data_IF_781695895462
#
_entry.id   IF_781695895462
#
_cell.length_a   1.000
_cell.length_b   1.000
_cell.length_c   1.000
_cell.angle_alpha   90.00
_cell.angle_beta   90.00
_cell.angle_gamma   90.00
#
_symmetry.space_group_name_H-M   'P 1'
#
loop_
_entity.id
_entity.type
_entity.pdbx_description
1 polymer ?
#
# COMPACT_ATOMS: atom_id res chain seq x y z
N UNK A 1 6.15 38.72 19.52
CA UNK A 1 5.19 38.07 18.67
C UNK A 1 6.37 36.70 17.76
N UNK A 2 5.79 35.55 18.19
CA UNK A 2 6.47 34.14 17.04
C UNK A 2 6.40 34.61 15.77
N UNK A 3 7.06 34.87 14.52
CA UNK A 3 6.81 34.94 13.09
C UNK A 3 6.11 34.20 12.85
N UNK A 4 5.15 34.62 11.57
CA UNK A 4 3.66 34.01 11.29
C UNK A 4 5.01 33.15 10.47
N UNK A 5 4.24 31.62 10.67
CA UNK A 5 4.76 30.14 10.18
C UNK A 5 4.39 30.40 8.36
N UNK A 6 5.87 30.58 7.95
CA UNK A 6 5.15 30.56 6.32
C UNK A 6 4.16 29.61 5.87
N UNK A 7 3.53 30.29 4.68
CA UNK A 7 2.59 29.35 4.11
C UNK A 7 3.12 27.84 4.03
N UNK A 8 2.66 27.00 4.32
CA UNK A 8 2.89 25.09 3.73
C UNK A 8 3.05 25.28 2.64
N UNK A 9 3.82 24.98 1.68
CA UNK A 9 3.63 24.53 0.12
C UNK A 9 2.98 23.05 0.29
N UNK A 10 2.03 23.04 -1.18
CA UNK A 10 0.53 22.27 -1.29
C UNK A 10 1.86 21.14 -1.42
N UNK A 11 1.18 19.96 -0.65
CA UNK A 11 1.38 18.52 -0.73
C UNK A 11 0.51 17.97 -1.45
N UNK A 12 0.60 17.43 -2.49
CA UNK A 12 -0.01 15.87 -3.16
C UNK A 12 0.07 14.61 -2.92
N UNK A 13 -0.60 14.12 -2.42
CA UNK A 13 -0.24 12.35 -2.07
C UNK A 13 -1.42 11.73 -2.96
N UNK A 14 -0.68 11.22 -3.64
CA UNK A 14 -1.59 9.63 -4.94
C UNK A 14 -1.41 8.81 -4.42
N UNK A 15 -2.22 7.86 -4.29
CA UNK A 15 -2.25 6.10 -4.07
C UNK A 15 -2.12 5.85 -5.13
N UNK A 16 -1.80 4.41 -4.92
CA UNK A 16 -1.38 3.89 -5.94
C UNK A 16 -1.49 2.25 -5.46
N UNK A 17 -3.16 1.58 -5.42
CA UNK A 17 -3.50 0.07 -4.98
C UNK A 17 -3.82 -0.58 -5.69
N UNK A 18 -3.80 -1.68 -5.53
CA UNK A 18 -3.90 -3.06 -6.16
C UNK A 18 -3.34 -4.42 -5.87
N UNK A 19 -3.83 -5.46 -6.31
CA UNK A 19 -3.54 -6.61 -5.42
C UNK A 19 -1.53 -6.67 -5.41
N UNK A 20 -1.55 -7.66 -4.47
CA UNK A 20 0.00 -7.85 -3.91
C UNK A 20 0.55 -8.73 -5.55
N UNK A 21 2.12 -8.09 -5.24
CA UNK A 21 1.94 -8.54 -6.94
C UNK A 21 2.07 -7.82 -8.31
N UNK A 22 1.10 -6.99 -8.47
CA UNK A 22 0.69 -6.42 -9.37
C UNK A 22 1.57 -5.73 -10.31
N UNK A 23 2.73 -4.92 -9.65
CA UNK A 23 3.60 -4.41 -10.08
C UNK A 23 3.75 -2.23 -9.31
N UNK A 24 3.11 -2.39 -8.57
CA UNK A 24 2.39 -1.23 -7.85
C UNK A 24 3.97 -0.15 -7.28
N UNK A 25 4.93 -1.28 -6.25
CA UNK A 25 6.14 -0.52 -6.27
C UNK A 25 7.64 -0.31 -7.53
N UNK A 26 7.18 -0.92 -8.26
CA UNK A 26 7.71 -0.93 -9.57
C UNK A 26 7.43 0.23 -9.97
N UNK A 27 6.30 0.52 -10.71
CA UNK A 27 5.26 1.71 -11.06
C UNK A 27 5.71 2.99 -10.57
N UNK A 28 6.21 2.78 -8.73
CA UNK A 28 5.84 3.62 -7.95
C UNK A 28 7.27 4.28 -7.81
N UNK A 29 8.01 3.45 -7.77
CA UNK A 29 9.69 3.65 -8.15
C UNK A 29 9.98 4.37 -9.08
N UNK A 30 9.50 3.81 -10.73
CA UNK A 30 9.56 5.06 -11.87
C UNK A 30 8.92 6.51 -12.01
N UNK A 31 7.79 6.21 -11.07
CA UNK A 31 7.26 7.75 -11.11
C UNK A 31 8.02 8.69 -10.24
N UNK A 32 8.67 8.10 -8.90
CA UNK A 32 9.46 8.72 -8.07
C UNK A 32 10.52 9.11 -8.77
N UNK A 33 11.38 8.75 -9.52
CA UNK A 33 12.31 8.90 -10.43
C UNK A 33 11.90 9.87 -11.55
N UNK A 34 11.00 10.00 -12.14
CA UNK A 34 10.27 11.04 -13.25
C UNK A 34 10.10 12.24 -12.44
N UNK A 35 9.66 11.98 -10.74
CA UNK A 35 9.33 13.28 -10.51
C UNK A 35 10.47 13.83 -9.49
N UNK A 36 11.14 13.35 -9.20
CA UNK A 36 12.38 13.72 -8.72
C UNK A 36 13.77 14.44 -9.49
N UNK A 37 13.43 15.79 -10.10
CA UNK A 37 13.77 16.75 -11.34
C UNK A 37 14.99 17.43 -10.44
N UNK A 38 16.14 17.23 -11.60
CA UNK A 38 17.30 17.69 -10.37
C UNK A 38 17.28 19.07 -10.35
N UNK A 39 18.44 20.00 -9.38
CA UNK A 39 18.53 21.44 -9.63
C UNK A 39 18.70 21.83 -10.77
N UNK A 40 18.10 22.81 -11.12
CA UNK A 40 18.56 23.28 -12.58
C UNK A 40 19.83 24.28 -12.26
N UNK A 41 20.73 24.56 -13.78
CA UNK A 41 21.89 25.13 -13.53
C UNK A 41 21.66 26.41 -13.31
N UNK A 42 20.70 27.14 -13.22
CA UNK A 42 20.28 28.30 -12.53
C UNK A 42 19.75 28.65 -11.18
N UNK A 43 18.81 27.75 -10.85
CA UNK A 43 17.76 27.47 -9.71
C UNK A 43 18.68 26.57 -8.61
N UNK A 44 19.21 27.18 -7.65
CA UNK A 44 19.94 25.59 -6.28
C UNK A 44 18.71 25.15 -5.98
N UNK A 45 17.51 25.55 -5.66
CA UNK A 45 16.29 25.28 -5.28
C UNK A 45 15.71 24.04 -5.98
N UNK A 46 15.51 22.68 -5.92
CA UNK A 46 14.48 22.30 -6.75
C UNK A 46 12.77 22.47 -6.73
N UNK A 47 12.09 23.23 -7.74
CA UNK A 47 10.73 23.36 -7.83
C UNK A 47 10.05 22.56 -6.85
N UNK A 48 10.15 21.35 -7.62
CA UNK A 48 9.32 19.85 -7.03
C UNK A 48 10.31 19.14 -6.40
N UNK A 49 9.97 18.05 -5.10
CA UNK A 49 10.20 17.24 -4.31
C UNK A 49 9.17 16.08 -5.10
N UNK A 50 9.83 15.13 -4.50
CA UNK A 50 8.60 13.90 -4.91
C UNK A 50 9.55 12.87 -3.65
N UNK A 51 8.13 12.35 -2.66
CA UNK A 51 8.75 11.80 -1.92
C UNK A 51 7.96 9.96 -2.13
N UNK A 52 8.00 8.88 -1.80
CA UNK A 52 7.65 7.41 -1.82
C UNK A 52 7.51 6.80 -0.49
N UNK A 53 6.37 5.98 -0.30
CA UNK A 53 6.18 5.66 0.82
C UNK A 53 5.55 4.30 0.55
N UNK A 54 5.77 3.38 1.62
CA UNK A 54 5.42 1.73 1.28
C UNK A 54 4.33 1.25 2.49
N UNK A 55 3.02 1.19 1.74
CA UNK A 55 2.69 0.26 2.69
C UNK A 55 2.91 -0.81 3.90
N UNK A 56 3.77 -1.70 3.28
CA UNK A 56 4.25 -2.40 3.71
C UNK A 56 5.96 -1.51 5.39
N UNK A 57 5.99 -0.42 5.22
CA UNK A 57 6.32 -0.09 6.41
C UNK A 57 5.33 0.27 7.57
N UNK A 58 3.83 -0.15 7.54
CA UNK A 58 3.32 0.35 8.71
C UNK A 58 2.55 -1.25 9.05
N UNK A 59 3.11 -1.91 8.29
CA UNK A 59 2.96 -3.32 9.40
C UNK A 59 3.16 -3.89 10.62
N UNK A 60 2.68 -4.37 11.74
CA UNK A 60 2.46 -4.87 12.98
C UNK A 60 3.81 -5.62 12.93
N UNK A 61 4.77 -5.86 14.40
CA UNK A 61 5.45 -6.42 14.36
C UNK A 61 4.99 -8.34 14.22
N UNK A 62 5.97 -9.04 13.79
CA UNK A 62 4.97 -10.46 13.71
C UNK A 62 4.72 -11.48 14.23
N UNK A 63 4.63 -10.97 15.98
CA UNK A 63 4.02 -11.19 16.89
C UNK A 63 2.78 -10.51 17.05
N UNK A 64 1.96 -9.15 16.56
CA UNK A 64 0.93 -8.97 16.42
C UNK A 64 0.56 -8.94 14.82
N UNK A 65 0.76 -9.73 13.87
CA UNK A 65 0.36 -9.96 13.00
C UNK A 65 -0.94 -11.44 13.07
N UNK A 66 -2.55 -10.64 12.28
CA UNK A 66 -3.47 -11.60 13.12
C UNK A 66 -3.26 -13.01 12.56
N UNK A 67 -4.07 -14.20 13.52
CA UNK A 67 -3.77 -15.34 12.55
C UNK A 67 -5.28 -15.51 12.07
N UNK A 68 -5.21 -16.56 11.18
CA UNK A 68 -5.86 -16.89 10.52
C UNK A 68 -6.48 -18.52 10.49
N UNK A 69 -7.89 -19.16 10.46
CA UNK A 69 -7.24 -20.86 10.47
C UNK A 69 -8.13 -21.19 9.00
N UNK A 70 -7.39 -21.96 7.99
CA UNK A 70 -7.58 -22.56 6.95
C UNK A 70 -8.75 -23.49 7.51
N UNK A 71 -9.49 -24.03 6.32
CA UNK A 71 -10.59 -25.22 6.05
C UNK A 71 -10.08 -26.40 6.88
N UNK A 72 -8.92 -26.65 6.36
CA UNK A 72 -7.77 -27.83 6.96
C UNK A 72 -7.41 -27.62 8.33
N UNK A 73 -7.57 -26.58 9.28
CA UNK A 73 -7.37 -26.81 10.65
C UNK A 73 -5.66 -26.17 10.47
N UNK A 74 -5.58 -25.55 9.54
CA UNK A 74 -3.82 -25.07 9.68
C UNK A 74 -4.18 -23.68 10.34
N UNK A 75 -3.56 -23.54 11.33
CA UNK A 75 -3.66 -21.65 11.53
C UNK A 75 -1.99 -20.89 11.09
N UNK A 76 -2.55 -19.80 10.61
CA UNK A 76 -1.27 -18.95 9.24
C UNK A 76 -1.66 -17.96 10.14
N UNK A 77 -0.51 -17.11 9.94
CA UNK A 77 -0.36 -15.70 10.47
C UNK A 77 -1.29 -14.93 8.93
N UNK A 78 -1.56 -13.74 9.12
CA UNK A 78 -2.36 -13.10 7.77
C UNK A 78 -1.94 -12.26 7.39
N UNK A 79 -0.94 -11.47 7.06
CA UNK A 79 -0.47 -10.60 6.39
C UNK A 79 -1.22 -9.50 5.46
N UNK A 80 -1.90 -10.46 4.78
CA UNK A 80 -2.64 -9.70 3.95
C UNK A 80 -4.16 -8.88 4.06
N UNK A 81 -4.20 -8.62 5.66
CA UNK A 81 -5.13 -7.89 6.21
C UNK A 81 -5.07 -6.68 6.95
N UNK A 82 -6.53 -5.58 6.72
CA UNK A 82 -6.12 -4.55 7.38
C UNK A 82 -5.31 -4.22 8.69
N UNK A 83 -6.01 -5.41 9.80
CA UNK A 83 -5.82 -5.52 10.85
C UNK A 83 -4.38 -6.26 10.57
N UNK A 84 -3.46 -6.06 10.32
CA UNK A 84 -1.91 -6.64 9.89
C UNK A 84 -1.39 -5.04 9.92
N UNK A 85 -2.16 -3.92 9.86
CA UNK A 85 -1.45 -2.61 9.27
C UNK A 85 -1.48 -1.98 10.70
N UNK A 86 -0.74 -1.00 11.06
CA UNK A 86 -1.30 0.30 11.78
C UNK A 86 -1.46 1.17 10.87
N UNK A 87 -2.90 0.90 10.90
CA UNK A 87 -3.33 1.90 9.89
C UNK A 87 -3.61 3.71 10.60
N UNK A 88 -3.41 3.93 11.91
CA UNK A 88 -3.35 5.11 12.49
C UNK A 88 -1.92 5.66 12.44
N UNK A 89 -0.90 4.92 12.33
CA UNK A 89 0.34 5.56 12.18
C UNK A 89 0.53 6.00 10.76
N UNK A 90 0.03 5.00 9.67
CA UNK A 90 -0.26 5.15 8.29
C UNK A 90 -0.64 6.21 8.03
N UNK A 91 -2.30 6.88 8.54
CA UNK A 91 -2.78 7.76 8.55
C UNK A 91 -2.38 9.31 8.85
N UNK A 92 -1.52 9.37 10.16
CA UNK A 92 -0.92 10.26 10.62
C UNK A 92 0.45 10.67 9.98
N UNK A 93 0.99 9.85 9.80
CA UNK A 93 1.99 9.62 8.83
C UNK A 93 1.82 11.07 7.22
N UNK A 94 0.45 10.34 6.60
CA UNK A 94 0.07 11.42 5.61
C UNK A 94 -0.21 12.47 5.97
N UNK A 95 -0.90 12.62 7.50
CA UNK A 95 -0.67 14.59 8.11
C UNK A 95 0.16 14.85 8.38
N UNK A 96 0.94 14.20 8.92
CA UNK A 96 2.23 14.63 8.91
C UNK A 96 3.28 15.49 7.18
N UNK A 97 2.91 14.43 6.17
CA UNK A 97 3.65 14.44 4.71
C UNK A 97 3.30 16.12 4.45
N UNK A 98 1.23 15.97 4.35
CA UNK A 98 0.70 16.66 3.95
C UNK A 98 0.87 17.89 4.69
N UNK A 99 1.33 18.94 5.95
CA UNK A 99 1.93 19.70 6.15
C UNK A 99 3.11 20.19 6.62
N UNK A 100 3.88 19.18 6.22
CA UNK A 100 5.95 19.07 6.11
C UNK A 100 6.51 19.32 4.98
N UNK A 101 5.50 18.68 3.82
CA UNK A 101 6.82 18.34 2.96
C UNK A 101 7.72 17.34 2.64
N UNK A 102 7.63 17.08 4.22
CA UNK A 102 8.72 15.55 4.30
C UNK A 102 8.06 14.62 4.80
N UNK A 103 8.93 13.40 4.87
CA UNK A 103 8.51 12.37 5.63
C UNK A 103 8.86 12.43 6.85
N UNK A 104 7.75 11.64 8.42
CA UNK A 104 8.21 11.74 9.61
C UNK A 104 9.65 11.10 9.82
N UNK A 105 10.70 11.52 10.55
CA UNK A 105 12.05 11.03 11.00
C UNK A 105 11.38 9.52 11.72
N UNK A 106 10.13 9.25 11.91
CA UNK A 106 10.18 8.01 12.46
C UNK A 106 9.64 6.63 11.65
N UNK A 107 9.55 6.83 10.44
CA UNK A 107 8.92 6.39 9.31
C UNK A 107 10.62 5.93 8.60
N UNK A 108 10.98 4.84 8.79
CA UNK A 108 12.20 4.28 8.12
C UNK A 108 11.57 3.05 6.99
N UNK A 109 12.29 3.41 5.87
CA UNK A 109 11.66 2.32 4.54
C UNK A 109 12.78 0.97 4.82
N UNK A 110 11.86 0.07 5.01
CA UNK A 110 11.71 -1.43 4.99
C UNK A 110 11.91 -2.24 3.49
N UNK A 111 11.25 -1.60 3.16
CA UNK A 111 10.80 -1.73 1.59
C UNK A 111 11.87 -1.62 0.38
N UNK A 112 12.33 -0.50 0.42
CA UNK A 112 13.97 -0.01 0.04
C UNK A 112 14.89 -1.31 0.41
N UNK A 113 14.60 -2.24 1.35
CA UNK A 113 15.88 -3.14 1.97
C UNK A 113 15.76 -4.64 1.13
N UNK A 114 14.15 -4.61 0.94
CA UNK A 114 13.95 -5.87 0.16
C UNK A 114 14.70 -6.19 -1.23
N UNK A 115 14.71 -4.79 -2.13
CA UNK A 115 15.56 -4.89 -3.46
C UNK A 115 16.91 -4.96 -3.25
N UNK A 116 17.87 -5.12 -2.28
CA UNK A 116 19.39 -6.03 -1.81
C UNK A 116 19.48 -6.89 -2.39
N UNK A 117 18.49 -7.71 -2.40
CA UNK A 117 18.53 -9.22 -2.56
C UNK A 117 18.75 -9.60 -3.85
N UNK A 118 20.05 -10.18 -3.86
CA UNK A 118 20.35 -10.41 -5.71
C UNK A 118 19.19 -11.30 -6.56
N UNK A 119 18.84 -9.59 -7.35
CA UNK A 119 17.30 -10.06 -8.21
C UNK A 119 18.19 -10.76 -9.58
N UNK A 120 18.15 -12.18 -9.74
CA UNK A 120 18.32 -12.70 -11.07
C UNK A 120 18.48 -11.73 -12.25
N UNK A 121 20.13 -10.83 -12.78
CA UNK A 121 20.31 -9.98 -13.56
C UNK A 121 19.60 -9.54 -15.15
N UNK A 122 18.16 -9.41 -14.86
CA UNK A 122 17.18 -9.04 -15.78
C UNK A 122 16.28 -8.09 -15.89
N UNK A 123 16.43 -7.59 -14.73
CA UNK A 123 16.55 -6.28 -14.81
C UNK A 123 16.89 -4.81 -14.75
N UNK A 124 18.29 -5.25 -15.59
CA UNK A 124 18.93 -4.05 -16.21
C UNK A 124 17.75 -3.46 -17.36
N UNK A 125 17.41 -2.66 -16.93
CA UNK A 125 16.07 -1.82 -17.29
C UNK A 125 16.44 -1.84 -19.11
N UNK A 126 15.32 -2.41 -19.46
CA UNK A 126 15.88 -2.80 -20.77
C UNK A 126 15.65 -1.21 -21.73
N UNK A 127 16.44 -0.72 -22.69
CA UNK A 127 17.21 0.68 -23.05
C UNK A 127 15.35 0.86 -23.93
N UNK A 128 14.50 0.51 -24.09
CA UNK A 128 13.15 1.05 -24.04
C UNK A 128 12.31 2.24 -22.80
N UNK A 129 12.60 1.18 -21.99
CA UNK A 129 12.32 1.67 -20.80
C UNK A 129 12.95 3.12 -20.53
N UNK A 130 14.24 2.74 -20.17
CA UNK A 130 15.34 4.06 -19.86
C UNK A 130 14.89 5.21 -20.87
N UNK A 131 14.25 5.49 -22.47
CA UNK A 131 14.06 6.21 -23.25
C UNK A 131 12.52 6.94 -22.72
N UNK A 132 11.10 5.86 -22.43
CA UNK A 132 10.23 6.14 -22.30
C UNK A 132 10.53 7.19 -20.77
N UNK A 133 11.46 6.78 -19.82
CA UNK A 133 11.44 7.84 -18.89
C UNK A 133 12.29 8.89 -19.06
N UNK A 134 13.04 9.51 -19.61
CA UNK A 134 13.45 10.33 -20.08
C UNK A 134 12.54 11.16 -20.57
N UNK A 135 12.28 10.64 -21.65
CA UNK A 135 10.72 11.35 -22.75
C UNK A 135 9.73 11.76 -21.56
N UNK A 136 9.37 11.44 -20.71
CA UNK A 136 8.48 11.46 -19.33
C UNK A 136 8.55 12.48 -18.43
N UNK A 137 10.15 12.26 -18.01
CA UNK A 137 10.70 13.37 -17.23
C UNK A 137 10.68 14.42 -18.08
N UNK A 138 11.28 14.95 -19.35
CA UNK A 138 11.48 15.97 -20.41
C UNK A 138 9.87 16.36 -20.22
N UNK A 139 9.34 16.19 -20.34
CA UNK A 139 6.91 16.51 -20.62
C UNK A 139 6.86 16.88 -19.30
N UNK A 140 7.39 16.39 -18.21
CA UNK A 140 7.02 16.88 -16.84
C UNK A 140 8.08 18.25 -16.25
N UNK A 141 8.85 18.40 -16.92
CA UNK A 141 9.90 19.60 -16.91
C UNK A 141 9.52 20.56 -17.35
N UNK A 142 8.63 20.23 -18.84
CA UNK A 142 8.23 20.90 -19.58
C UNK A 142 6.55 21.94 -18.82
N UNK A 143 5.73 20.80 -18.23
CA UNK A 143 4.48 21.15 -17.95
C UNK A 143 4.75 21.87 -16.66
N UNK A 144 5.41 21.56 -15.82
CA UNK A 144 5.63 22.33 -14.45
C UNK A 144 6.61 22.95 -14.46
N UNK A 145 7.55 23.46 -15.23
CA UNK A 145 8.43 24.42 -15.19
C UNK A 145 7.77 25.60 -15.78
N UNK A 146 6.38 25.91 -16.44
CA UNK A 146 5.88 27.08 -16.96
C UNK A 146 5.18 27.66 -15.60
N UNK A 147 5.47 27.34 -14.50
CA UNK A 147 4.91 28.47 -13.41
C UNK A 147 6.22 29.31 -12.43
N UNK A 148 6.45 30.65 -12.81
CA UNK A 148 7.16 31.56 -11.80
C UNK A 148 6.16 31.50 -10.42
N UNK A 149 6.86 31.60 -9.39
CA UNK A 149 6.81 32.28 -8.04
C UNK A 149 5.78 31.32 -6.96
N UNK A 150 5.56 30.35 -7.48
CA UNK A 150 4.91 28.97 -6.50
C UNK A 150 6.67 28.58 -5.50
N UNK A 151 7.10 28.47 -4.30
CA UNK A 151 7.62 27.72 -3.51
C UNK A 151 8.18 26.00 -3.95
N UNK A 152 8.58 25.21 -3.63
CA UNK A 152 8.78 23.61 -3.53
C UNK A 152 7.71 23.18 -3.20
N UNK A 153 6.53 22.11 -4.57
CA UNK A 153 5.89 21.80 -4.23
C UNK A 153 6.13 19.95 -4.24
N UNK A 154 5.74 19.34 -3.38
CA UNK A 154 5.95 18.16 -2.83
C UNK A 154 4.57 17.08 -3.56
N UNK A 155 4.97 16.18 -4.26
CA UNK A 155 4.48 14.55 -4.66
C UNK A 155 4.70 13.72 -3.80
N UNK A 156 3.79 13.62 -3.11
CA UNK A 156 3.93 12.21 -2.48
C UNK A 156 3.07 10.43 -3.20
N UNK A 157 4.01 9.86 -3.68
CA UNK A 157 3.36 8.81 -4.11
C UNK A 157 3.25 7.71 -2.85
N UNK A 158 2.45 6.94 -2.08
CA UNK A 158 1.64 6.46 -1.41
C UNK A 158 1.58 4.86 -2.17
N UNK A 159 1.91 3.90 -2.15
CA UNK A 159 1.94 2.45 -2.78
C UNK A 159 1.84 1.35 -1.49
N UNK A 160 0.58 1.00 -2.28
CA UNK A 160 0.35 -0.45 -0.99
C UNK A 160 -0.91 -1.44 -1.48
N UNK A 161 -1.06 -2.75 -0.94
CA UNK A 161 -2.46 -3.34 -1.30
C UNK A 161 -3.76 -2.91 -1.04
N UNK A 162 -3.76 -2.16 -0.08
CA UNK A 162 -5.40 -1.88 0.68
C UNK A 162 -5.09 -0.56 1.15
N UNK A 163 -4.83 0.11 0.03
CA UNK A 163 -5.41 1.89 0.22
C UNK A 163 -6.81 2.69 0.52
N UNK A 164 -7.45 1.66 0.13
CA UNK A 164 -8.89 2.94 -0.66
C UNK A 164 -10.34 1.85 0.02
N UNK A 165 -10.63 2.89 0.43
CA UNK A 165 -11.96 2.44 1.13
C UNK A 165 -13.50 2.77 0.19
N UNK A 166 -14.48 1.90 0.22
CA UNK A 166 -16.07 2.15 -0.89
C UNK A 166 -16.15 4.08 -0.85
N UNK A 167 -16.78 3.86 -1.47
CA UNK A 167 -17.47 4.76 -2.02
C UNK A 167 -18.56 5.25 -0.33
N UNK A 168 -18.36 6.46 0.21
CA UNK A 168 -19.05 6.89 1.67
C UNK A 168 -20.31 7.52 1.67
N UNK A 169 -21.06 6.31 1.01
CA UNK A 169 -22.90 7.03 0.82
C UNK A 169 -23.83 6.08 2.34
N UNK A 170 -23.00 5.76 2.94
CA UNK A 170 -23.52 4.91 3.84
C UNK A 170 -22.55 5.03 5.43
N UNK A 171 -23.24 5.03 5.89
CA UNK A 171 -22.30 5.22 7.71
C UNK A 171 -21.77 3.73 7.72
N UNK A 172 -21.80 2.85 7.78
CA UNK A 172 -20.94 1.45 7.68
C UNK A 172 -19.62 1.81 6.46
N UNK A 173 -19.92 2.60 5.16
CA UNK A 173 -18.88 3.01 4.87
C UNK A 173 -17.65 4.10 5.18
N UNK A 174 -18.78 5.02 6.20
CA UNK A 174 -17.84 5.86 6.72
C UNK A 174 -17.40 5.21 8.05
N UNK A 175 -17.49 4.06 8.07
CA UNK A 175 -17.02 2.98 9.49
C UNK A 175 -15.78 2.71 9.21
N UNK A 176 -15.73 2.57 7.57
CA UNK A 176 -14.78 1.90 6.84
C UNK A 176 -13.44 2.09 7.18
N UNK A 177 -12.04 0.87 7.98
CA UNK A 177 -10.82 1.10 8.51
C UNK A 177 -10.24 1.77 7.77
N UNK A 178 -10.21 1.57 6.53
CA UNK A 178 -9.40 2.73 5.28
C UNK A 178 -9.90 4.07 4.87
N UNK A 179 -11.18 4.34 5.74
CA UNK A 179 -11.40 5.66 5.32
C UNK A 179 -10.70 6.48 5.81
N UNK A 180 -10.00 6.54 6.97
CA UNK A 180 -8.71 7.44 7.09
C UNK A 180 -7.60 7.99 6.35
N UNK A 181 -6.79 6.95 5.71
CA UNK A 181 -6.44 6.65 5.22
C UNK A 181 -6.60 7.00 3.23
N UNK A 182 -7.70 6.64 3.23
CA UNK A 182 -8.41 7.14 1.60
C UNK A 182 -8.74 8.68 1.53
N UNK A 183 -9.50 9.20 2.90
CA UNK A 183 -9.42 10.76 2.72
C UNK A 183 -8.67 11.50 2.87
N UNK A 184 -7.05 10.83 2.79
CA UNK A 184 -5.43 11.76 2.79
C UNK A 184 -5.36 11.86 1.35
N UNK A 185 -5.93 11.15 0.59
CA UNK A 185 -5.49 10.77 -0.83
C UNK A 185 -6.15 11.73 -1.85
N UNK A 186 -5.16 12.54 -2.80
CA UNK A 186 -5.94 13.88 -3.62
C UNK A 186 -6.35 12.80 -5.03
N UNK A 187 -5.15 12.01 -5.12
CA UNK A 187 -5.39 10.68 -6.43
C UNK A 187 -5.57 9.23 -5.91
N UNK A 188 -5.97 8.45 -6.55
CA UNK A 188 -6.43 7.33 -6.73
C UNK A 188 -6.40 6.14 -7.68
N UNK A 189 -5.24 6.14 -7.88
CA UNK A 189 -4.58 4.87 -8.89
C UNK A 189 -4.84 3.71 -8.45
N UNK A 190 -5.63 2.73 -9.51
CA UNK A 190 -5.93 1.23 -8.96
C UNK A 190 -5.33 0.51 -10.45
N UNK A 191 -3.72 -0.35 -9.68
CA UNK A 191 -3.43 -1.32 -10.57
C UNK A 191 -4.07 -2.35 -10.93
N UNK A 192 -5.31 -3.39 -11.49
CA UNK A 192 -5.40 -4.69 -12.10
C UNK A 192 -4.68 -5.39 -12.27
N UNK A 193 -4.66 -6.58 -11.62
CA UNK A 193 -3.77 -7.62 -12.11
C UNK A 193 -4.68 -9.12 -12.27
N UNK A 194 -4.06 -9.83 -13.05
CA UNK A 194 -5.03 -11.05 -13.33
C UNK A 194 -4.31 -12.09 -12.28
N UNK A 195 -5.37 -12.97 -11.61
CA UNK A 195 -5.26 -14.07 -10.65
C UNK A 195 -3.83 -14.84 -10.51
N UNK A 196 -3.89 -15.58 -12.01
CA UNK A 196 -2.82 -16.24 -12.36
C UNK A 196 -1.16 -15.84 -12.19
N UNK A 197 -1.37 -14.24 -12.72
CA UNK A 197 0.18 -13.84 -12.48
C UNK A 197 0.08 -12.99 -11.58
N UNK A 198 -0.44 -12.68 -10.84
CA UNK A 198 -0.20 -12.51 -9.15
C UNK A 198 0.24 -13.47 -8.44
N UNK A 199 -0.13 -14.51 -8.67
CA UNK A 199 0.13 -16.26 -7.45
C UNK A 199 1.57 -16.26 -8.31
N UNK A 200 2.07 -16.72 -9.94
CA UNK A 200 2.87 -17.07 -10.39
C UNK A 200 4.04 -15.79 -9.95
N UNK A 201 3.80 -14.62 -9.69
CA UNK A 201 4.64 -13.61 -9.29
C UNK A 201 4.75 -13.63 -7.79
N UNK A 202 4.11 -13.97 -7.20
CA UNK A 202 4.04 -13.76 -5.62
C UNK A 202 4.83 -15.25 -4.91
N UNK A 203 4.26 -16.46 -5.40
CA UNK A 203 5.20 -17.62 -5.16
C UNK A 203 6.56 -17.54 -5.64
N UNK A 204 6.87 -16.98 -6.76
CA UNK A 204 8.52 -16.61 -6.57
C UNK A 204 9.73 -16.02 -6.07
N UNK A 205 8.50 -15.26 -5.08
CA UNK A 205 9.05 -14.27 -4.00
C UNK A 205 10.24 -15.19 -3.30
N UNK A 206 11.36 -14.46 -2.95
CA UNK A 206 12.74 -15.51 -1.82
C UNK A 206 12.05 -15.13 -0.48
N UNK A 207 11.01 -14.04 -0.35
CA UNK A 207 10.25 -13.53 0.98
C UNK A 207 10.70 -11.94 1.14
N UNK A 208 10.23 -11.93 2.49
CA UNK A 208 9.93 -10.52 3.09
C UNK A 208 10.53 -10.44 3.97
N UNK A 209 11.34 -8.48 4.28
CA UNK A 209 12.11 -8.38 5.40
C UNK A 209 10.74 -7.78 6.35
N UNK A 210 10.21 -8.44 7.66
CA UNK A 210 9.61 -7.56 8.61
C UNK A 210 10.06 -7.77 10.02
N UNK A 211 9.82 -7.91 11.03
CA UNK A 211 10.17 -6.95 12.03
C UNK A 211 9.60 -7.66 13.57
N UNK A 212 10.52 -7.86 14.65
CA UNK A 212 10.04 -8.60 15.57
C UNK A 212 10.20 -10.01 15.18
N UNK A 213 9.51 -10.48 16.94
CA UNK A 213 10.01 -12.05 17.20
C UNK A 213 8.69 -12.59 16.48
N UNK A 214 8.96 -13.87 15.75
CA UNK A 214 7.62 -14.72 15.03
C UNK A 214 7.18 -15.12 15.66
N UNK A 215 6.18 -15.71 16.28
CA UNK A 215 5.52 -16.53 17.00
C UNK A 215 6.43 -18.02 17.33
N UNK A 216 6.58 -18.49 18.09
CA UNK A 216 7.31 -19.66 18.53
C UNK A 216 6.05 -20.35 18.20
N UNK A 217 5.63 -21.78 17.67
CA UNK A 217 5.03 -22.64 17.17
C UNK A 217 4.58 -23.28 18.78
N UNK A 218 3.56 -23.42 18.57
CA UNK A 218 2.72 -24.39 19.51
C UNK A 218 4.13 -25.49 20.79
N UNK A 219 4.41 -26.18 19.28
CA UNK A 219 5.30 -27.50 19.98
C UNK A 219 6.09 -27.39 20.32
N UNK A 220 7.08 -26.00 20.17
CA UNK A 220 8.25 -24.86 21.02
C UNK A 220 7.65 -24.63 22.15
N UNK A 221 6.53 -23.88 22.43
CA UNK A 221 5.67 -23.07 23.37
C UNK A 221 5.40 -24.59 24.31
N UNK A 222 5.01 -25.67 24.22
CA UNK A 222 5.10 -26.55 25.25
C UNK A 222 6.20 -27.45 25.68
N UNK A 223 7.28 -27.49 24.68
CA UNK A 223 8.24 -27.83 25.26
C UNK A 223 8.95 -26.86 25.87
N UNK A 224 9.22 -25.42 25.79
CA UNK A 224 9.45 -24.42 26.71
C UNK A 224 8.69 -24.27 28.34
N UNK A 225 7.64 -24.46 27.99
CA UNK A 225 6.44 -24.61 29.37
C UNK A 225 6.83 -25.60 29.93
N UNK A 226 7.02 -27.12 29.23
CA UNK A 226 7.14 -28.17 29.96
C UNK A 226 8.61 -28.01 30.84
N UNK A 227 9.64 -27.12 30.31
CA UNK A 227 10.68 -27.10 30.76
C UNK A 227 10.26 -25.94 32.11
N UNK A 228 9.66 -25.54 32.18
CA UNK A 228 9.27 -24.04 33.64
C UNK A 228 8.22 -24.26 34.09
N UNK A 229 8.03 -25.54 35.17
CA UNK A 229 7.49 -26.13 36.09
C UNK A 229 6.26 -24.99 37.11
N UNK A 230 5.00 -24.99 37.20
CA UNK A 230 4.25 -24.76 37.66
C UNK A 230 4.11 -23.12 38.40
N UNK A 231 2.97 -22.72 38.42
CA UNK A 231 1.85 -21.80 38.69
C UNK A 231 0.73 -21.51 38.50
N UNK A 232 -0.11 -21.99 38.97
CA UNK A 232 -1.66 -21.52 38.86
C UNK A 232 -2.26 -20.70 39.13
N UNK A 233 -2.89 -19.83 37.99
CA UNK A 233 -4.20 -18.79 38.89
C UNK A 233 -5.16 -18.77 38.05
N UNK A 234 -5.99 -19.12 38.05
CA UNK A 234 -7.43 -18.54 37.65
C UNK A 234 -7.77 -17.69 37.34
N UNK A 235 -7.95 -16.85 36.45
CA UNK A 235 -8.07 -15.27 36.21
C UNK A 235 -9.53 -15.52 34.92
N UNK A 236 -11.03 -15.14 35.57
CA UNK A 236 -11.93 -14.93 34.88
C UNK A 236 -11.72 -13.68 33.54
N UNK A 237 -12.19 -13.96 32.35
CA UNK A 237 -11.99 -12.98 31.05
C UNK A 237 -14.04 -12.69 31.04
N UNK A 238 -14.20 -11.56 31.59
CA UNK A 238 -15.74 -10.90 31.27
C UNK A 238 -14.99 -10.23 29.93
N UNK A 239 -15.44 -10.02 28.71
CA UNK A 239 -15.54 -9.53 27.42
C UNK A 239 -15.65 -8.15 27.79
N UNK A 240 -14.38 -6.86 27.62
CA UNK A 240 -15.22 -5.37 27.00
C UNK A 240 -13.97 -5.49 26.13
N UNK A 241 -15.30 -4.13 25.45
CA UNK A 241 -14.37 -3.82 23.72
C UNK A 241 -13.47 -2.88 24.08
N UNK A 242 -12.17 -3.20 23.78
CA UNK A 242 -11.03 -2.34 23.69
C UNK A 242 -11.81 -1.13 22.45
N UNK A 243 -11.98 0.04 23.21
CA UNK A 243 -11.87 1.78 22.40
C UNK A 243 -10.39 1.69 22.85
N UNK A 244 -9.28 1.50 21.66
CA UNK A 244 -8.71 2.53 21.81
C UNK A 244 -8.47 3.89 21.76
N UNK A 245 -7.90 4.28 23.02
CA UNK A 245 -7.59 5.86 23.36
C UNK A 245 -6.34 5.62 22.35
N UNK A 246 -6.71 7.15 21.80
CA UNK A 246 -5.80 7.21 21.17
C UNK A 246 -4.48 8.47 21.59
N UNK A 247 -3.77 7.36 22.10
CA UNK A 247 -2.13 7.80 22.86
C UNK A 247 -1.69 8.92 21.00
N UNK A 248 -1.47 9.98 21.46
CA UNK A 248 -0.60 10.96 20.57
C UNK A 248 0.33 10.02 19.99
N UNK A 249 0.71 9.64 18.83
CA UNK A 249 1.57 8.99 17.56
C UNK A 249 2.61 9.81 17.93
N UNK A 250 3.78 10.06 18.34
CA UNK A 250 4.88 11.04 18.25
C UNK A 250 5.84 10.91 17.12
N UNK A 251 5.57 11.07 16.08
CA UNK A 251 6.15 11.40 14.81
C UNK A 251 7.42 11.72 14.65
N UNK A 252 8.22 12.67 15.15
CA UNK A 252 9.70 13.26 15.37
C UNK A 252 10.39 12.51 16.47
N UNK A 253 9.75 11.37 16.91
CA UNK A 253 10.58 10.67 17.38
C UNK A 253 11.55 9.40 16.82
N UNK A 254 12.45 9.04 17.60
CA UNK A 254 13.37 8.32 16.52
C UNK A 254 11.90 6.75 16.28
N UNK A 255 13.04 5.99 15.30
CA UNK A 255 12.13 4.66 15.17
C UNK A 255 12.40 3.97 16.61
N UNK A 256 11.36 3.72 16.68
CA UNK A 256 11.40 2.30 18.14
C UNK A 256 11.11 0.81 17.94
N UNK A 257 10.84 0.64 16.48
CA UNK A 257 10.17 -0.30 15.98
C UNK A 257 10.96 -1.52 16.47
N UNK A 258 11.09 -2.84 16.39
CA UNK A 258 11.76 -4.00 16.78
C UNK A 258 12.45 -4.70 15.87
N UNK A 259 13.75 -5.24 15.50
CA UNK A 259 14.53 -5.82 14.94
C UNK A 259 14.04 -6.67 13.74
N UNK A 260 14.96 -6.35 12.44
CA UNK A 260 14.71 -7.14 11.68
C UNK A 260 13.94 -8.37 11.63
N UNK A 261 13.74 -8.99 10.84
CA UNK A 261 13.24 -10.62 10.84
C UNK A 261 12.99 -10.49 9.32
N UNK A 262 12.45 -11.98 9.12
CA UNK A 262 12.02 -12.54 7.60
C UNK A 262 11.10 -13.45 7.57
N UNK A 263 10.22 -13.08 6.65
CA UNK A 263 9.15 -13.93 6.05
C UNK A 263 8.83 -14.64 4.79
N UNK A 264 8.67 -16.14 4.89
CA UNK A 264 8.08 -16.83 3.40
C UNK A 264 6.96 -17.30 3.12
N UNK A 265 5.82 -16.83 2.40
CA UNK A 265 4.75 -16.80 2.56
C UNK A 265 4.45 -19.06 2.03
N UNK A 266 4.05 -19.52 2.86
CA UNK A 266 4.21 -21.20 3.06
C UNK A 266 3.50 -21.38 1.78
N UNK A 267 3.16 -22.43 1.10
CA UNK A 267 2.61 -23.33 0.29
C UNK A 267 1.01 -22.93 0.35
N UNK A 268 0.62 -22.70 -0.56
CA UNK A 268 -0.84 -22.52 -0.88
C UNK A 268 -1.53 -20.89 -0.09
N UNK A 269 -0.48 -20.40 -0.06
CA UNK A 269 -0.48 -19.01 0.82
C UNK A 269 -1.34 -17.88 0.12
N UNK A 270 -1.17 -18.14 -1.27
CA UNK A 270 -1.79 -17.40 -2.21
C UNK A 270 -3.11 -17.33 -2.53
N UNK A 271 -3.74 -19.09 -2.71
CA UNK A 271 -5.10 -19.52 -3.25
C UNK A 271 -5.88 -19.35 -1.84
N UNK A 272 -5.01 -18.90 -0.40
CA UNK A 272 -5.52 -19.75 0.65
C UNK A 272 -5.94 -18.39 1.72
N UNK A 273 -5.27 -17.63 1.31
CA UNK A 273 -5.32 -16.02 2.13
C UNK A 273 -5.18 -14.84 1.50
N UNK A 274 -3.99 -14.94 0.10
CA UNK A 274 -3.68 -13.39 -0.39
C UNK A 274 -4.95 -13.00 -0.93
N UNK A 275 -5.52 -14.32 -1.92
CA UNK A 275 -6.36 -14.04 -3.09
C UNK A 275 -8.06 -13.67 -2.70
N UNK A 276 -7.90 -14.06 -1.63
CA UNK A 276 -9.45 -14.54 -0.83
C UNK A 276 -9.88 -13.16 -0.09
N UNK A 277 -8.41 -12.37 0.46
CA UNK A 277 -8.55 -11.26 1.42
C UNK A 277 -8.85 -10.30 0.44
N UNK A 278 -7.99 -9.90 -0.84
CA UNK A 278 -8.06 -9.45 -1.96
C UNK A 278 -9.24 -9.09 -2.11
N UNK A 279 -10.18 -10.27 -2.90
CA UNK A 279 -11.23 -10.03 -3.11
C UNK A 279 -12.55 -9.58 -2.33
N UNK A 280 -12.38 -9.85 -0.94
CA UNK A 280 -13.02 -9.63 -0.04
C UNK A 280 -12.93 -8.10 -0.08
N UNK A 281 -12.02 -7.74 0.22
CA UNK A 281 -11.66 -6.11 0.48
C UNK A 281 -12.06 -5.40 -0.07
N UNK A 282 -11.85 -5.76 -1.65
CA UNK A 282 -12.15 -5.07 -3.03
C UNK A 282 -13.43 -5.43 -3.67
N UNK A 283 -14.35 -6.02 -3.30
CA UNK A 283 -15.73 -6.38 -3.52
C UNK A 283 -16.66 -5.54 -3.99
N UNK A 284 -16.34 -4.20 -3.53
CA UNK A 284 -17.12 -2.75 -3.68
C UNK A 284 -16.57 -2.03 -4.60
N UNK A 285 -15.04 -2.85 -5.29
CA UNK A 285 -15.09 -2.09 -6.78
C UNK A 285 -14.75 -3.25 -7.76
N UNK A 286 -14.82 -4.34 -7.44
CA UNK A 286 -14.38 -5.61 -8.26
C UNK A 286 -15.77 -6.00 -8.79
N UNK A 287 -15.61 -6.33 -10.39
CA UNK A 287 -16.76 -6.56 -11.09
C UNK A 287 -17.07 -8.26 -10.93
N UNK A 288 -18.18 -9.10 -10.97
CA UNK A 288 -17.76 -10.05 -11.72
C UNK A 288 -17.19 -10.85 -13.16
N UNK A 289 -16.86 -11.83 -12.99
CA UNK A 289 -15.27 -12.26 -14.37
C UNK A 289 -16.64 -11.70 -15.98
N UNK A 290 -17.83 -12.59 -15.85
CA UNK A 290 -18.84 -12.33 -17.08
C UNK A 290 -19.38 -11.15 -16.70
N UNK A 291 -19.87 -10.57 -18.12
CA UNK A 291 -21.12 -9.73 -18.30
C UNK A 291 -21.92 -10.27 -17.47
N UNK A 292 -22.61 -8.97 -16.75
CA UNK A 292 -23.80 -9.29 -16.00
C UNK A 292 -24.89 -8.10 -15.84
N UNK A 293 -26.11 -7.92 -15.73
CA UNK A 293 -26.74 -7.14 -15.24
C UNK A 293 -26.98 -6.80 -14.39
N UNK A 294 -26.48 -7.76 -12.78
CA UNK A 294 -26.13 -7.58 -11.55
C UNK A 294 -24.80 -7.12 -11.04
N UNK A 295 -24.04 -6.37 -11.60
CA UNK A 295 -23.15 -5.67 -11.06
C UNK A 295 -22.49 -5.68 -9.48
N UNK A 296 -23.83 -5.55 -9.03
CA UNK A 296 -23.64 -5.57 -7.52
C UNK A 296 -23.62 -7.29 -6.22
N UNK A 297 -23.49 -8.02 -7.20
CA UNK A 297 -23.39 -9.38 -7.03
C UNK A 297 -22.44 -9.45 -5.96
N UNK A 298 -21.57 -9.67 -6.10
CA UNK A 298 -20.14 -9.27 -4.90
C UNK A 298 -20.60 -8.30 -3.50
N UNK A 299 -20.90 -7.44 -3.79
CA UNK A 299 -21.63 -7.15 -2.01
C UNK A 299 -22.81 -7.27 -1.44
N UNK A 300 -23.44 -8.57 -2.14
CA UNK A 300 -24.38 -9.33 -1.02
C UNK A 300 -23.52 -10.60 -1.32
N UNK A 301 -22.50 -10.74 -1.26
CA UNK A 301 -22.24 -12.21 -0.78
C UNK A 301 -20.93 -12.42 0.31
N UNK A 302 -21.12 -13.29 0.96
CA UNK A 302 -20.52 -12.71 2.19
C UNK A 302 -19.55 -14.44 2.18
N UNK A 303 -19.18 -15.50 1.19
CA UNK A 303 -18.73 -16.84 1.22
C UNK A 303 -17.38 -16.09 0.29
N UNK A 304 -16.06 -15.88 0.75
CA UNK A 304 -15.27 -15.71 0.39
C UNK A 304 -14.74 -16.57 -1.00
N UNK A 305 -15.36 -17.60 -0.85
CA UNK A 305 -14.81 -19.03 -1.90
C UNK A 305 -15.97 -18.63 -3.09
N UNK A 306 -17.18 -18.34 -2.52
CA UNK A 306 -18.25 -17.78 -3.90
C UNK A 306 -17.76 -16.64 -4.71
N UNK A 307 -16.86 -15.16 -3.89
CA UNK A 307 -16.65 -14.11 -4.01
C UNK A 307 -15.68 -14.16 -5.00
N UNK A 308 -14.32 -15.62 -4.87
CA UNK A 308 -13.35 -15.65 -5.61
C UNK A 308 -13.85 -16.01 -6.93
N UNK A 309 -14.90 -17.36 -7.01
CA UNK A 309 -15.27 -17.81 -8.25
C UNK A 309 -15.84 -16.87 -9.15
N UNK A 310 -16.93 -16.00 -8.49
CA UNK A 310 -17.77 -14.51 -9.14
C UNK A 310 -16.49 -13.82 -9.92
N UNK A 311 -15.37 -13.82 -9.27
CA UNK A 311 -14.38 -12.47 -9.77
C UNK A 311 -13.39 -13.06 -10.86
N UNK A 312 -12.87 -14.27 -10.88
CA UNK A 312 -12.60 -14.67 -11.43
C UNK A 312 -10.80 -14.27 -11.95
N UNK A 313 -10.30 -14.14 -12.66
CA UNK A 313 -9.15 -13.34 -12.68
C UNK A 313 -8.96 -12.42 -12.01
N UNK A 314 -10.02 -11.20 -11.48
CA UNK A 314 -10.12 -9.98 -10.95
C UNK A 314 -9.75 -8.90 -11.70
N UNK A 315 -9.41 -8.73 -13.06
CA UNK A 315 -9.39 -7.49 -13.87
C UNK A 315 -10.22 -6.41 -14.02
N UNK A 316 -11.87 -7.28 -13.75
CA UNK A 316 -12.91 -6.03 -13.96
C UNK A 316 -12.95 -5.69 -12.77
N UNK A 317 -13.09 -3.66 -12.82
CA UNK A 317 -13.39 -3.15 -11.81
C UNK A 317 -14.49 -1.87 -12.56
N UNK A 318 -15.22 -1.47 -11.34
CA UNK A 318 -16.40 -0.12 -11.53
C UNK A 318 -15.06 0.98 -12.02
N UNK A 319 -15.84 1.68 -12.30
CA UNK A 319 -15.18 2.92 -13.51
C UNK A 319 -15.69 4.35 -11.85
N UNK A 320 -16.86 4.06 -11.73
CA UNK A 320 -17.61 4.93 -10.87
C UNK A 320 -17.62 5.04 -9.76
N UNK A 321 -16.46 4.36 -8.73
CA UNK A 321 -16.42 4.14 -7.58
C UNK A 321 -15.36 4.95 -6.62
N UNK A 322 -15.05 6.43 -7.82
CA UNK A 322 -14.02 6.89 -7.16
C UNK A 322 -12.17 6.70 -7.19
N UNK A 323 -12.02 5.68 -8.07
CA UNK A 323 -10.55 5.38 -7.92
C UNK A 323 -10.53 4.95 -9.85
N UNK A 324 -9.35 5.71 -10.16
CA UNK A 324 -9.04 5.87 -11.34
C UNK A 324 -8.34 4.62 -11.96
N UNK A 325 -8.68 3.59 -12.37
CA UNK A 325 -8.36 1.98 -12.72
C UNK A 325 -7.74 2.44 -13.83
N UNK A 326 -6.27 1.65 -13.74
CA UNK A 326 -5.62 1.29 -14.82
C UNK A 326 -5.73 0.73 -16.28
N UNK A 327 -5.30 1.19 -17.46
CA UNK A 327 -5.86 0.47 -18.51
C UNK A 327 -5.65 -0.92 -19.13
N UNK A 328 -6.83 -1.16 -19.98
CA UNK A 328 -6.58 -2.55 -20.19
C UNK A 328 -6.05 -3.78 -19.12
N UNK A 329 -6.79 -3.88 -18.21
CA UNK A 329 -7.63 -4.82 -17.10
C UNK A 329 -6.10 -5.63 -16.77
N UNK A 330 -5.35 -5.23 -16.43
CA UNK A 330 -3.60 -5.70 -16.08
C UNK A 330 -2.79 -6.12 -17.48
N UNK A 331 -2.88 -6.21 -18.27
CA UNK A 331 -2.21 -6.88 -19.50
C UNK A 331 -1.66 -5.73 -20.19
N UNK A 332 -1.47 -4.79 -20.06
CA UNK A 332 -0.63 -3.31 -20.20
C UNK A 332 0.93 -3.69 -19.52
N UNK A 333 1.80 -3.40 -20.70
CA UNK A 333 3.14 -3.23 -20.46
C UNK A 333 3.64 -1.87 -19.64
N UNK A 334 4.51 -2.26 -18.92
CA UNK A 334 4.69 -1.34 -17.49
C UNK A 334 5.18 0.71 -18.21
N UNK A 335 5.60 0.47 -19.33
CA UNK A 335 5.97 1.45 -20.09
C UNK A 335 4.44 2.12 -20.72
N UNK A 336 3.27 1.89 -20.68
CA UNK A 336 2.45 2.16 -21.11
C UNK A 336 1.50 2.69 -20.08
N UNK A 337 1.71 1.79 -18.70
CA UNK A 337 1.37 2.18 -17.66
C UNK A 337 2.12 3.35 -16.69
N UNK A 338 2.85 3.46 -16.78
CA UNK A 338 3.87 4.57 -16.72
C UNK A 338 3.49 6.22 -17.42
N UNK A 339 2.93 5.61 -18.97
CA UNK A 339 2.88 6.97 -19.48
C UNK A 339 1.24 7.35 -18.86
N UNK A 340 0.73 6.15 -18.33
CA UNK A 340 -0.67 6.48 -17.90
C UNK A 340 -0.67 7.56 -16.76
N UNK A 341 -0.02 6.77 -15.80
CA UNK A 341 0.28 7.26 -14.65
C UNK A 341 0.68 8.49 -14.60
N UNK A 342 1.78 8.79 -15.14
CA UNK A 342 2.18 10.33 -15.53
C UNK A 342 1.50 11.61 -16.39
N UNK A 343 0.63 11.01 -16.46
CA UNK A 343 -0.86 11.99 -17.08
C UNK A 343 -1.69 12.37 -16.28
N UNK A 344 -1.46 11.22 -15.27
CA UNK A 344 -3.12 11.06 -14.14
C UNK A 344 -2.30 12.16 -12.99
N UNK A 345 -1.52 11.80 -12.78
CA UNK A 345 -0.71 12.24 -11.56
C UNK A 345 -0.64 14.58 -12.08
N UNK A 346 0.15 14.06 -13.25
CA UNK A 346 -0.01 15.62 -13.78
C UNK A 346 -1.41 16.62 -13.92
N UNK A 347 -2.22 15.90 -13.97
CA UNK A 347 -3.69 16.49 -14.01
C UNK A 347 -4.60 16.70 -12.88
N UNK A 348 -3.55 16.09 -11.69
CA UNK A 348 -4.13 16.47 -9.94
C UNK A 348 -3.05 17.44 -9.62
N UNK A 349 -1.69 17.37 -10.49
CA UNK A 349 -1.02 18.99 -10.34
C UNK A 349 -1.29 20.18 -10.33
N UNK A 350 -2.10 20.18 -11.45
CA UNK A 350 -2.26 21.48 -12.55
C UNK A 350 -3.93 21.67 -11.72
N UNK A 351 -4.15 21.22 -10.79
CA UNK A 351 -5.24 21.03 -10.53
C UNK A 351 -5.17 22.47 -9.27
N UNK A 352 -4.31 21.71 -8.82
CA UNK A 352 -3.15 22.92 -7.77
C UNK A 352 -2.93 24.22 -7.72
N UNK A 353 -2.32 24.63 -9.14
CA UNK A 353 -1.67 25.37 -9.99
C UNK A 353 -2.87 26.50 -9.77
#
# INVERSE_FOLDING_TARGET
>A
MPPPTPPTPPTIIIGLSGPSSSGKTTLARLLHRIFTLPPGETTPTPKFRSLLIHEDDFYHSDDKIPLTTLPTGTVLQNWDTAGALDLGFLAASLDYIRTHGRLPPRLRSKEDQNDTQPVDDTSTGAVGEEQVVEELRRRVQQRLGAGADAGTKTVAFMEGFLLFAPPCDTAAAAQHPLREVHERMDGRLFLPAAYEKVKERRERRSGYVTIGAAPVPEVAAAAAAAAAGEGEQQGNVSGDAVKADRESIDLEAEDDRPPQNFWTDPPGYVDDIVWPNYVKDHAWLLLPEGETEDEDRLLRESDPQVLVRLVGQGTRLRDNAGVTVAPGRGDKPITELLTWAVEEVLKHLEKTV
#
